data_IF_950120461418
#
_entry.id   IF_950120461418
#
_cell.length_a   1.000
_cell.length_b   1.000
_cell.length_c   1.000
_cell.angle_alpha   90.00
_cell.angle_beta   90.00
_cell.angle_gamma   90.00
#
_symmetry.space_group_name_H-M   'P 1'
#
loop_
_entity.id
_entity.type
_entity.pdbx_description
1 polymer ?
#
# COMPACT_ATOMS: atom_id res chain seq x y z
N UNK A 1 1.91 -9.23 7.86
CA UNK A 1 0.26 -8.02 7.63
C UNK A 1 0.76 -7.59 6.53
N UNK A 2 -0.56 -7.63 5.29
CA UNK A 2 -0.18 -6.78 4.21
C UNK A 2 -0.61 -5.80 3.84
N UNK A 3 0.51 -4.99 3.62
CA UNK A 3 0.51 -3.53 2.96
C UNK A 3 -0.61 -2.67 2.01
N UNK A 4 -1.82 -3.59 1.90
CA UNK A 4 -2.75 -3.65 0.08
C UNK A 4 -3.95 -3.61 1.28
N UNK A 5 -4.92 -3.19 0.81
CA UNK A 5 -6.36 -2.93 0.66
C UNK A 5 -7.60 -4.62 0.01
N UNK A 6 -7.58 -5.27 -0.92
CA UNK A 6 -8.23 -5.97 -1.31
C UNK A 6 -10.02 -5.70 -0.47
N UNK A 7 -10.64 -5.56 -1.91
CA UNK A 7 -11.76 -5.31 -2.23
C UNK A 7 -12.86 -6.49 -2.51
N UNK A 8 -12.58 -7.76 -2.91
CA UNK A 8 -13.18 -8.61 -3.37
C UNK A 8 -12.95 -10.43 -3.16
N UNK A 9 -11.15 -10.59 -2.50
CA UNK A 9 -10.26 -11.56 -2.18
C UNK A 9 -9.75 -11.42 -0.72
N UNK A 10 -10.08 -12.09 0.54
CA UNK A 10 -9.09 -12.58 1.32
C UNK A 10 -8.07 -13.06 1.06
N UNK A 11 -7.24 -12.35 0.08
CA UNK A 11 -5.60 -12.87 -0.09
C UNK A 11 -4.52 -12.23 0.73
N UNK A 12 -3.96 -13.85 1.32
CA UNK A 12 -2.71 -12.98 1.75
C UNK A 12 -1.03 -13.01 1.11
N UNK A 13 -1.27 -12.50 -0.06
CA UNK A 13 0.08 -12.70 -1.08
C UNK A 13 0.76 -11.38 -0.39
N UNK A 14 1.93 -12.06 0.26
CA UNK A 14 2.72 -11.35 1.25
C UNK A 14 3.65 -10.34 -0.04
N UNK A 15 3.66 -10.61 -1.01
CA UNK A 15 4.41 -9.95 -2.14
C UNK A 15 3.77 -10.17 -3.61
N UNK A 16 3.40 -9.38 -4.65
CA UNK A 16 3.18 -9.25 -5.54
C UNK A 16 3.19 -8.31 -6.40
N UNK A 17 3.39 -8.72 -7.78
CA UNK A 17 3.09 -7.47 -8.89
C UNK A 17 1.77 -7.19 -8.93
N UNK A 18 1.34 -5.78 -9.08
CA UNK A 18 0.41 -5.61 -9.33
C UNK A 18 0.25 -5.20 -11.04
N UNK A 19 0.70 -5.59 -11.53
CA UNK A 19 1.02 -5.28 -13.14
C UNK A 19 0.44 -6.88 -13.13
N UNK A 20 0.34 -7.96 -12.58
CA UNK A 20 -0.06 -9.42 -13.26
C UNK A 20 -0.73 -9.89 -11.61
N UNK A 21 -1.30 -9.07 -10.91
CA UNK A 21 -1.70 -9.72 -9.93
C UNK A 21 -3.63 -10.03 -10.22
N UNK A 22 -3.30 -10.51 -11.17
CA UNK A 22 -4.89 -10.94 -11.88
C UNK A 22 -6.10 -12.03 -10.96
N UNK A 23 -5.77 -12.65 -10.15
CA UNK A 23 -6.59 -13.47 -9.58
C UNK A 23 -7.45 -12.73 -7.92
N UNK A 24 -6.28 -11.91 -7.56
CA UNK A 24 -6.73 -11.40 -6.31
C UNK A 24 -7.78 -10.36 -6.44
N UNK A 25 -8.07 -9.94 -7.58
CA UNK A 25 -9.30 -8.89 -7.62
C UNK A 25 -9.06 -7.65 -6.88
N UNK A 26 -9.60 -6.42 -6.90
CA UNK A 26 -9.48 -4.70 -6.90
C UNK A 26 -8.65 -4.93 -5.45
N UNK A 27 -7.60 -4.21 -5.53
CA UNK A 27 -6.69 -3.29 -4.74
C UNK A 27 -6.37 -2.07 -4.61
N UNK A 28 -5.74 -1.59 -3.46
CA UNK A 28 -5.46 -0.61 -3.23
C UNK A 28 -3.47 -0.66 -2.59
N UNK A 29 -2.79 -1.03 -3.20
CA UNK A 29 -1.66 -1.55 -2.94
C UNK A 29 -0.78 0.19 -2.27
N UNK A 30 -0.85 0.38 -0.89
CA UNK A 30 0.36 1.46 -0.23
C UNK A 30 1.54 0.59 -0.47
N UNK A 31 1.74 -0.28 0.16
CA UNK A 31 2.81 -0.90 -0.20
C UNK A 31 2.61 -3.40 -0.43
N UNK A 32 3.41 -3.75 -1.84
CA UNK A 32 2.94 -4.45 -2.40
C UNK A 32 3.42 -5.82 -1.85
N UNK A 33 5.10 -5.35 -1.12
CA UNK A 33 5.43 -6.14 0.03
C UNK A 33 5.58 -6.55 1.07
N UNK A 34 6.33 -7.82 1.45
CA UNK A 34 5.89 -8.03 3.05
C UNK A 34 6.24 -7.16 4.34
N UNK A 35 4.88 -6.87 4.59
CA UNK A 35 5.22 -5.85 5.85
C UNK A 35 4.69 -7.04 7.32
N UNK A 36 5.81 -8.05 7.43
CA UNK A 36 5.85 -8.82 8.83
C UNK A 36 7.21 -8.50 9.18
N UNK A 37 6.76 -8.13 11.02
CA UNK A 37 7.59 -8.71 12.09
C UNK A 37 6.39 -8.99 13.08
N UNK A 38 6.74 -10.08 13.62
CA UNK A 38 5.75 -10.14 14.59
C UNK A 38 5.81 -9.41 15.67
N UNK A 39 6.47 -8.70 16.21
CA UNK A 39 6.79 -7.77 17.44
C UNK A 39 5.51 -6.56 17.40
N UNK A 40 5.84 -5.78 16.27
CA UNK A 40 4.89 -4.02 16.68
C UNK A 40 4.12 -4.12 14.95
N UNK A 41 3.00 -3.78 15.30
CA UNK A 41 1.61 -3.56 14.47
C UNK A 41 0.61 -2.96 14.55
N UNK A 42 -0.10 -1.86 14.00
CA UNK A 42 -1.93 -1.62 14.39
C UNK A 42 -2.13 -1.58 13.09
N UNK A 43 -3.23 -1.32 12.97
CA UNK A 43 -4.75 -0.46 11.79
C UNK A 43 -5.15 -0.12 12.42
N UNK A 44 -5.74 0.99 11.77
CA UNK A 44 -7.01 2.23 12.35
C UNK A 44 -8.02 2.01 11.02
N UNK A 45 -8.88 2.23 11.04
CA UNK A 45 -9.94 2.86 10.17
C UNK A 45 -10.59 4.16 10.71
N UNK A 46 -10.70 4.63 10.11
CA UNK A 46 -11.79 6.37 10.59
C UNK A 46 -12.18 6.90 9.59
N UNK A 47 -14.08 7.11 10.00
CA UNK A 47 -14.53 8.31 9.01
C UNK A 47 -13.99 9.80 9.62
N UNK A 48 -13.63 10.46 8.47
CA UNK A 48 -13.81 11.59 9.08
C UNK A 48 -14.43 12.33 8.19
N UNK A 49 -14.96 13.41 8.80
CA UNK A 49 -15.90 14.25 7.96
C UNK A 49 -16.30 15.65 7.16
N UNK A 50 -14.86 16.49 7.60
CA UNK A 50 -14.66 17.73 6.98
C UNK A 50 -12.99 17.44 6.49
N UNK A 51 -13.35 17.17 4.91
CA UNK A 51 -14.08 16.81 4.08
C UNK A 51 -14.47 15.01 4.60
N UNK A 52 -15.13 14.86 4.27
CA UNK A 52 -15.94 12.99 4.19
C UNK A 52 -15.06 12.42 3.51
N UNK A 53 -14.85 11.59 4.11
CA UNK A 53 -13.44 10.58 3.53
C UNK A 53 -13.39 9.58 4.86
N UNK A 54 -12.62 8.26 4.44
CA UNK A 54 -12.37 7.24 5.26
C UNK A 54 -10.53 7.63 5.33
N UNK A 55 -10.57 7.32 6.04
CA UNK A 55 -9.21 7.05 6.56
C UNK A 55 -8.53 5.18 6.54
N UNK A 56 -7.48 4.99 6.33
CA UNK A 56 -6.84 3.61 6.72
C UNK A 56 -5.73 4.00 6.79
N UNK A 57 -5.23 3.41 7.84
CA UNK A 57 -3.82 3.69 8.81
C UNK A 57 -3.39 2.42 9.30
N UNK A 58 -1.96 2.52 8.71
CA UNK A 58 -1.47 1.09 9.12
C UNK A 58 0.06 1.61 10.00
N UNK A 59 0.57 1.05 10.88
CA UNK A 59 2.23 1.17 11.51
C UNK A 59 2.14 -0.17 11.55
N UNK A 60 3.63 -0.81 10.66
CA UNK A 60 3.70 -1.27 10.62
C UNK A 60 5.50 -2.21 10.10
N UNK A 61 6.04 -2.75 10.72
CA UNK A 61 7.39 -3.28 10.31
C UNK A 61 7.46 -3.79 8.73
N UNK A 62 8.15 -3.74 8.06
CA UNK A 62 8.26 -3.81 6.72
C UNK A 62 9.69 -5.16 6.87
N UNK A 63 9.21 -6.19 6.44
CA UNK A 63 10.23 -7.35 6.64
C UNK A 63 11.62 -7.13 5.71
N UNK A 64 12.74 -7.66 6.15
CA UNK A 64 13.90 -7.69 5.74
C UNK A 64 14.61 -9.02 6.12
N UNK A 65 14.72 -9.22 4.77
CA UNK A 65 15.82 -10.80 4.87
C UNK A 65 16.83 -10.72 5.26
N UNK A 66 17.84 -10.12 5.74
CA UNK A 66 19.36 -9.76 5.94
C UNK A 66 19.28 -9.44 7.33
N UNK A 67 18.45 -8.72 8.38
CA UNK A 67 18.83 -8.27 9.73
C UNK A 67 16.87 -8.50 10.00
N UNK A 68 16.88 -9.61 10.74
CA UNK A 68 15.41 -10.71 11.36
C UNK A 68 14.83 -9.01 12.13
N UNK A 69 13.65 -8.65 11.59
CA UNK A 69 12.73 -7.73 12.88
C UNK A 69 13.82 -6.80 13.41
N UNK A 70 14.52 -5.85 12.58
CA UNK A 70 14.79 -4.56 12.81
C UNK A 70 13.32 -4.03 13.20
N UNK A 71 13.15 -3.23 14.32
CA UNK A 71 11.61 -2.79 14.51
C UNK A 71 12.08 -1.24 13.91
N UNK A 72 11.59 -1.29 12.53
CA UNK A 72 11.80 -0.06 11.48
C UNK A 72 10.07 -0.39 11.39
N UNK A 73 9.64 0.67 12.20
CA UNK A 73 8.18 0.90 12.07
C UNK A 73 8.38 2.24 10.97
N UNK A 74 7.06 1.50 9.86
CA UNK A 74 6.71 2.14 8.66
C UNK A 74 5.34 2.57 9.06
N UNK A 75 4.84 3.95 8.35
CA UNK A 75 3.93 4.76 8.63
C UNK A 75 3.13 4.69 7.35
N UNK A 76 2.34 4.22 7.20
CA UNK A 76 1.46 4.23 5.72
C UNK A 76 -0.43 4.75 5.81
N UNK A 77 -0.76 5.84 5.18
CA UNK A 77 -2.20 6.24 5.15
C UNK A 77 -2.50 5.83 3.80
N UNK A 78 -4.05 5.28 3.35
CA UNK A 78 -4.73 5.67 2.80
C UNK A 78 -5.85 6.11 2.77
N UNK A 79 -6.27 7.50 2.07
CA UNK A 79 -7.21 8.17 1.86
C UNK A 79 -8.47 8.18 0.99
N UNK A 80 -9.26 7.51 1.02
CA UNK A 80 -10.65 7.63 -0.16
C UNK A 80 -11.52 8.62 0.77
N UNK A 81 -11.22 9.27 -0.66
CA UNK A 81 -12.78 10.66 -0.75
C UNK A 81 -13.98 9.92 -1.29
N UNK A 82 -15.03 11.00 -1.12
CA UNK A 82 -15.88 11.33 -1.80
C UNK A 82 -15.86 10.64 -3.14
N UNK A 83 -15.54 11.86 -3.86
CA UNK A 83 -15.43 12.17 -5.04
C UNK A 83 -14.86 11.32 -5.86
N UNK A 84 -14.04 10.16 -5.90
CA UNK A 84 -13.47 9.49 -6.34
C UNK A 84 -11.59 9.09 -6.04
N UNK A 85 -11.23 10.53 -5.60
CA UNK A 85 -9.83 10.50 -5.13
C UNK A 85 -9.33 9.94 -4.14
N UNK A 86 -8.05 9.24 -4.21
CA UNK A 86 -7.58 8.28 -3.67
C UNK A 86 -6.28 9.29 -3.15
N UNK A 87 -5.95 9.23 -1.87
CA UNK A 87 -4.64 9.71 -1.76
C UNK A 87 -3.82 8.58 -0.82
N UNK A 88 -2.32 8.49 -1.18
CA UNK A 88 -1.80 7.45 -0.51
C UNK A 88 -0.67 8.32 0.08
N UNK A 89 -0.58 8.15 1.53
CA UNK A 89 0.73 9.05 2.89
C UNK A 89 1.39 7.93 2.74
N UNK A 90 2.98 8.27 2.49
CA UNK A 90 4.10 7.71 2.96
C UNK A 90 4.83 8.56 4.51
N UNK A 91 3.72 8.47 5.81
CA UNK A 91 4.10 9.37 6.61
C UNK A 91 5.48 9.10 7.13
N UNK A 92 5.82 7.91 6.83
CA UNK A 92 7.45 7.22 7.64
C UNK A 92 7.76 6.13 6.99
N UNK A 93 8.91 6.11 5.93
CA UNK A 93 9.26 4.90 5.41
C UNK A 93 10.57 4.66 5.47
N UNK A 94 11.22 3.58 6.02
CA UNK A 94 12.80 3.29 5.63
C UNK A 94 12.30 1.92 5.57
N UNK A 95 13.76 1.34 5.16
CA UNK A 95 13.87 -0.21 4.44
C UNK A 95 15.74 -0.45 4.44
N UNK A 96 16.31 -1.21 4.92
CA UNK A 96 17.61 -1.38 4.42
C UNK A 96 17.73 -2.00 3.06
N UNK A 97 16.67 -3.18 2.76
CA UNK A 97 16.67 -3.80 1.49
C UNK A 97 15.23 -4.23 0.89
N UNK A 98 14.81 -3.79 0.67
CA UNK A 98 13.44 -3.58 0.01
C UNK A 98 13.03 -3.87 -1.73
N UNK A 99 12.33 -4.50 -2.10
CA UNK A 99 11.55 -4.51 -3.91
C UNK A 99 10.31 -3.81 -3.86
N UNK A 100 10.02 -2.93 -4.56
CA UNK A 100 8.59 -2.61 -4.70
C UNK A 100 8.36 -2.98 -6.36
N UNK A 101 7.33 -4.08 -6.09
CA UNK A 101 6.92 -4.76 -7.16
C UNK A 101 5.81 -3.79 -7.89
N UNK A 102 5.95 -3.10 -7.93
CA UNK A 102 4.74 -1.78 -8.44
C UNK A 102 3.25 -1.64 -7.44
N UNK A 103 3.73 -0.53 -6.05
CA UNK A 103 2.48 -0.57 -5.66
C UNK A 103 1.59 0.43 -6.51
N UNK A 104 0.40 0.67 -5.88
CA UNK A 104 -0.58 1.55 -6.32
C UNK A 104 -2.11 0.92 -6.55
N UNK A 105 -2.38 1.45 -7.67
CA UNK A 105 -4.12 0.66 -7.39
C UNK A 105 -4.40 -0.21 -8.78
N UNK A 106 -5.25 -1.55 -8.36
CA UNK A 106 -5.43 -2.46 -9.61
C UNK A 106 -7.18 -2.13 -9.33
N UNK A 107 -7.66 -2.68 -10.75
CA UNK A 107 -9.00 -2.88 -10.74
C UNK A 107 -9.31 -4.43 -10.81
N UNK A 108 -8.28 -5.38 -10.46
CA UNK A 108 -8.39 -6.78 -10.68
C UNK A 108 -8.78 -7.29 -11.70
N UNK A 109 -8.80 -6.59 -12.75
CA UNK A 109 -9.26 -7.67 -14.06
C UNK A 109 -8.50 -8.43 -14.67
N UNK A 110 -8.51 -9.75 -15.14
CA UNK A 110 -7.56 -10.63 -15.54
C UNK A 110 -6.41 -10.16 -16.95
N UNK A 111 -5.46 -10.12 -16.17
CA UNK A 111 -4.30 -9.94 -17.39
C UNK A 111 -3.98 -8.01 -16.74
N UNK A 112 -3.92 -7.67 -15.64
CA UNK A 112 -3.29 -6.78 -14.92
C UNK A 112 -3.66 -5.43 -15.93
N UNK A 113 -4.43 -5.39 -17.01
CA UNK A 113 -4.51 -4.29 -18.05
C UNK A 113 -4.57 -2.86 -17.50
N UNK A 114 -5.63 -3.03 -16.40
CA UNK A 114 -6.29 -1.67 -15.90
C UNK A 114 -6.12 -1.02 -14.26
N UNK A 115 -4.78 -0.65 -14.39
CA UNK A 115 -4.13 -0.09 -12.70
C UNK A 115 -3.46 1.31 -13.28
N UNK A 116 -3.40 1.71 -12.06
CA UNK A 116 -2.30 3.16 -11.81
C UNK A 116 -1.13 2.60 -10.89
N UNK A 117 0.19 2.74 -11.42
CA UNK A 117 1.06 2.40 -10.51
C UNK A 117 2.28 3.57 -10.07
N UNK A 118 2.10 3.51 -8.68
CA UNK A 118 2.76 4.77 -8.22
C UNK A 118 4.26 4.92 -8.56
N UNK A 119 4.31 3.38 -8.56
CA UNK A 119 6.26 3.06 -8.34
C UNK A 119 6.31 3.69 -10.02
N UNK A 120 5.73 3.33 -10.93
CA UNK A 120 6.07 3.94 -12.26
C UNK A 120 5.94 5.36 -12.70
N UNK A 121 5.12 5.92 -11.74
CA UNK A 121 4.56 7.61 -12.16
C UNK A 121 5.39 8.34 -11.30
N UNK A 122 5.86 7.92 -9.88
CA UNK A 122 7.08 8.70 -8.98
C UNK A 122 7.90 8.17 -8.28
N UNK A 123 8.50 6.89 -8.69
CA UNK A 123 9.47 5.80 -8.76
C UNK A 123 9.10 5.35 -7.46
N UNK A 124 10.21 4.29 -6.97
CA UNK A 124 9.86 3.23 -5.93
C UNK A 124 9.39 3.44 -4.86
N UNK A 125 8.67 3.75 -3.94
CA UNK A 125 7.99 3.24 -2.65
C UNK A 125 9.12 3.98 -1.52
N UNK A 126 10.21 3.05 -1.35
CA UNK A 126 11.11 3.28 -0.65
C UNK A 126 11.82 5.03 -0.52
N UNK A 127 11.96 5.59 -1.50
CA UNK A 127 12.24 6.84 -2.42
C UNK A 127 11.08 8.03 -1.77
N UNK A 128 9.64 7.47 -1.33
CA UNK A 128 8.59 8.83 -1.68
C UNK A 128 8.44 8.88 -0.10
N UNK A 129 8.80 8.27 0.48
CA UNK A 129 8.84 8.52 2.11
C UNK A 129 8.76 10.15 2.70
N UNK A 130 7.87 10.59 3.56
CA UNK A 130 7.64 11.59 4.10
C UNK A 130 6.75 12.91 3.58
N UNK A 131 6.26 12.00 1.95
CA UNK A 131 5.18 12.81 0.62
C UNK A 131 3.94 11.59 0.60
N UNK A 132 3.12 12.89 -0.05
CA UNK A 132 1.75 12.24 -0.25
C UNK A 132 1.23 12.56 -1.76
N UNK A 133 0.70 11.11 -2.95
CA UNK A 133 0.38 11.15 -3.93
C UNK A 133 -1.37 10.90 -4.21
N UNK A 134 -2.01 12.11 -4.90
CA UNK A 134 -3.15 11.52 -5.12
C UNK A 134 -3.40 10.83 -6.52
N UNK A 135 -4.12 9.88 -6.69
CA UNK A 135 -4.58 9.18 -7.83
C UNK A 135 -5.96 9.48 -8.35
N UNK A 136 -6.55 9.74 -9.21
CA UNK A 136 -8.08 9.81 -10.21
C UNK A 136 -8.12 8.67 -10.47
N UNK A 137 -8.96 8.07 -10.17
CA UNK A 137 -8.90 6.60 -10.88
C UNK A 137 -10.27 7.23 -11.75
N UNK A 138 -9.66 6.75 -13.76
CA UNK A 138 -10.32 7.26 -14.44
C UNK A 138 -11.94 6.16 -14.45
#
# INVERSE_FOLDING_TARGET
>A
MDGNIWFETDTNDYDFNLRTCDDNGPCIAGWNQDLDSEDYGEYRVQRKTDPDRVVIEWITETYDDNDDGLDVLNNFEIILYKNGEIRVNYNYFNCAICRDSSSGVSKGVPNGSVYTSLTEKFGPVPGLGQTSYIFTCP
#
